data_IF_135240684785
#
_entry.id   IF_135240684785
#
_cell.length_a   1.000
_cell.length_b   1.000
_cell.length_c   1.000
_cell.angle_alpha   90.00
_cell.angle_beta   90.00
_cell.angle_gamma   90.00
#
_symmetry.space_group_name_H-M   'P 1'
#
loop_
_entity.id
_entity.type
_entity.pdbx_description
1 polymer ?
#
# COMPACT_ATOMS: atom_id res chain seq x y z
N UNK A 21 24.02 -33.83 -23.09
CA UNK A 21 22.84 -33.22 -23.67
C UNK A 21 21.86 -32.82 -22.55
N UNK A 22 22.43 -32.59 -21.37
CA UNK A 22 21.66 -32.39 -20.14
C UNK A 22 20.77 -31.15 -20.14
N UNK A 23 19.73 -31.18 -19.30
CA UNK A 23 18.79 -30.06 -19.18
C UNK A 23 18.65 -29.43 -17.77
N UNK A 24 18.98 -30.19 -16.72
CA UNK A 24 18.83 -29.75 -15.35
C UNK A 24 20.07 -30.18 -14.58
N UNK A 25 20.15 -29.80 -13.31
CA UNK A 25 21.26 -30.23 -12.47
C UNK A 25 20.92 -31.52 -11.73
N UNK A 26 21.81 -32.51 -11.80
CA UNK A 26 21.59 -33.79 -11.16
C UNK A 26 21.47 -33.68 -9.64
N UNK A 27 22.49 -33.09 -9.02
CA UNK A 27 22.60 -32.99 -7.58
C UNK A 27 21.43 -32.28 -6.91
N UNK A 28 21.01 -31.15 -7.47
CA UNK A 28 20.01 -30.30 -6.82
C UNK A 28 18.61 -30.35 -7.44
N UNK A 29 18.47 -31.08 -8.54
CA UNK A 29 17.20 -31.16 -9.28
C UNK A 29 16.76 -29.80 -9.83
N UNK A 30 17.72 -28.87 -9.88
CA UNK A 30 17.48 -27.50 -10.35
C UNK A 30 17.97 -27.34 -11.72
N UNK A 31 17.32 -26.37 -12.50
CA UNK A 31 17.84 -26.28 -13.85
C UNK A 31 19.24 -25.82 -13.81
N UNK A 32 19.79 -25.69 -15.01
CA UNK A 32 21.20 -25.55 -15.34
C UNK A 32 21.38 -24.47 -16.40
N UNK A 33 22.62 -24.04 -16.55
CA UNK A 33 23.02 -22.81 -17.16
C UNK A 33 22.27 -22.80 -18.44
N UNK A 34 22.18 -23.89 -19.17
CA UNK A 34 21.59 -23.87 -20.51
C UNK A 34 20.11 -23.47 -20.56
N UNK A 35 19.37 -23.95 -19.58
CA UNK A 35 17.92 -23.81 -19.46
C UNK A 35 17.54 -22.47 -18.80
N UNK A 36 18.36 -22.01 -17.87
CA UNK A 36 18.12 -20.72 -17.24
C UNK A 36 18.38 -19.61 -18.25
N UNK A 37 19.26 -19.86 -19.20
CA UNK A 37 19.52 -18.91 -20.28
C UNK A 37 18.38 -18.91 -21.28
N UNK A 38 17.86 -20.10 -21.57
CA UNK A 38 16.73 -20.23 -22.48
C UNK A 38 15.49 -19.56 -21.90
N UNK A 39 15.27 -19.74 -20.60
CA UNK A 39 14.11 -19.14 -19.94
C UNK A 39 14.31 -17.65 -19.68
N UNK A 40 15.55 -17.23 -19.47
CA UNK A 40 15.84 -15.81 -19.29
C UNK A 40 15.60 -15.07 -20.60
N UNK A 41 16.29 -15.51 -21.66
CA UNK A 41 16.06 -15.04 -23.04
C UNK A 41 14.56 -15.02 -23.35
N UNK A 42 13.89 -16.16 -23.15
CA UNK A 42 12.45 -16.26 -23.38
C UNK A 42 11.67 -15.17 -22.66
N UNK A 43 11.90 -15.04 -21.35
CA UNK A 43 11.22 -14.03 -20.55
C UNK A 43 11.56 -12.60 -20.96
N UNK A 44 12.72 -12.43 -21.59
CA UNK A 44 13.17 -11.12 -22.04
C UNK A 44 12.45 -10.74 -23.32
N UNK A 45 12.26 -11.71 -24.21
CA UNK A 45 11.49 -11.49 -25.41
C UNK A 45 10.05 -11.24 -25.05
N UNK A 46 9.54 -12.03 -24.11
CA UNK A 46 8.18 -11.86 -23.60
C UNK A 46 7.99 -10.48 -23.02
N UNK A 47 8.95 -10.02 -22.23
CA UNK A 47 8.90 -8.71 -21.61
C UNK A 47 9.06 -7.60 -22.64
N UNK A 48 9.76 -7.90 -23.73
CA UNK A 48 9.91 -6.95 -24.82
C UNK A 48 8.60 -6.75 -25.54
N UNK A 49 7.88 -7.84 -25.79
CA UNK A 49 6.57 -7.71 -26.42
C UNK A 49 5.52 -7.12 -25.50
N UNK A 50 5.28 -7.75 -24.39
CA UNK A 50 4.25 -7.27 -23.48
C UNK A 50 4.66 -6.04 -22.66
N UNK A 51 5.82 -5.48 -22.96
CA UNK A 51 6.30 -4.28 -22.30
C UNK A 51 6.46 -4.44 -20.81
N UNK A 52 6.97 -5.60 -20.39
CA UNK A 52 7.07 -5.91 -18.96
C UNK A 52 8.51 -5.92 -18.45
N UNK A 53 8.66 -6.25 -17.16
CA UNK A 53 9.97 -6.18 -16.51
C UNK A 53 10.45 -7.55 -16.02
N UNK A 54 11.76 -7.71 -15.93
CA UNK A 54 12.33 -9.00 -15.54
C UNK A 54 13.37 -8.85 -14.43
N UNK A 55 13.21 -9.63 -13.36
CA UNK A 55 14.16 -9.60 -12.25
C UNK A 55 15.18 -10.74 -12.34
N UNK A 56 16.45 -10.39 -12.47
CA UNK A 56 17.52 -11.38 -12.49
C UNK A 56 18.32 -11.34 -11.19
N UNK A 57 18.46 -12.49 -10.55
CA UNK A 57 19.21 -12.58 -9.31
C UNK A 57 20.42 -13.51 -9.42
N UNK A 58 21.53 -13.05 -8.85
CA UNK A 58 22.75 -13.83 -8.75
C UNK A 58 23.02 -14.08 -7.27
N UNK A 59 23.20 -15.35 -6.90
CA UNK A 59 23.44 -15.69 -5.50
C UNK A 59 24.75 -16.48 -5.32
N UNK A 60 25.54 -16.07 -4.34
CA UNK A 60 26.82 -16.73 -4.07
C UNK A 60 26.90 -17.17 -2.61
N UNK A 61 27.23 -18.45 -2.39
CA UNK A 61 27.21 -19.04 -1.05
C UNK A 61 28.60 -19.26 -0.49
N UNK A 62 28.81 -18.83 0.75
CA UNK A 62 30.10 -18.87 1.36
C UNK A 62 30.30 -19.59 2.70
N UNK A 68 34.22 -30.16 -0.91
CA UNK A 68 34.13 -29.06 0.02
C UNK A 68 35.00 -29.16 1.30
N UNK A 69 35.64 -28.08 1.70
CA UNK A 69 36.50 -28.19 2.86
C UNK A 69 36.05 -27.38 4.06
N UNK A 70 36.45 -27.79 5.25
CA UNK A 70 36.90 -29.13 5.53
C UNK A 70 36.47 -29.33 6.94
N UNK A 71 36.04 -30.52 7.33
CA UNK A 71 35.93 -31.64 6.42
C UNK A 71 34.51 -31.76 5.81
N UNK A 72 34.41 -31.38 4.54
CA UNK A 72 33.14 -30.94 3.97
C UNK A 72 32.44 -31.53 2.77
N UNK A 73 32.90 -32.63 2.20
CA UNK A 73 32.28 -33.02 0.96
C UNK A 73 30.82 -33.59 1.09
N UNK A 74 30.32 -33.98 2.30
CA UNK A 74 28.90 -34.21 2.52
C UNK A 74 28.15 -32.88 2.56
N UNK A 75 28.75 -31.89 3.22
CA UNK A 75 28.14 -30.58 3.33
C UNK A 75 27.97 -29.95 1.96
N UNK A 76 28.98 -30.09 1.11
CA UNK A 76 28.89 -29.54 -0.23
C UNK A 76 27.78 -30.23 -1.01
N UNK A 77 27.70 -31.54 -0.88
CA UNK A 77 26.63 -32.32 -1.51
C UNK A 77 25.26 -32.00 -0.94
N UNK A 78 25.21 -31.78 0.37
CA UNK A 78 24.02 -31.88 1.20
C UNK A 78 23.54 -30.47 1.53
N UNK A 79 24.52 -29.62 1.86
CA UNK A 79 24.28 -28.20 2.05
C UNK A 79 23.68 -27.59 0.79
N UNK A 80 24.32 -27.84 -0.36
CA UNK A 80 23.83 -27.33 -1.63
C UNK A 80 22.36 -27.70 -1.88
N UNK A 81 22.03 -28.95 -1.57
CA UNK A 81 20.66 -29.45 -1.70
C UNK A 81 19.72 -28.67 -0.80
N UNK A 82 20.09 -28.52 0.46
CA UNK A 82 19.28 -27.78 1.42
C UNK A 82 19.05 -26.33 0.96
N UNK A 83 20.11 -25.70 0.46
CA UNK A 83 20.04 -24.34 -0.04
C UNK A 83 19.10 -24.24 -1.22
N UNK A 84 19.17 -25.21 -2.10
CA UNK A 84 18.22 -25.31 -3.20
C UNK A 84 16.76 -25.54 -2.81
N UNK A 85 16.55 -26.30 -1.77
CA UNK A 85 15.29 -26.49 -1.20
C UNK A 85 14.83 -25.23 -0.64
N UNK A 86 15.68 -24.49 0.02
CA UNK A 86 15.29 -23.22 0.62
C UNK A 86 14.92 -22.12 -0.40
N UNK A 87 15.68 -22.10 -1.45
CA UNK A 87 15.56 -21.18 -2.57
C UNK A 87 14.27 -21.44 -3.35
N UNK A 88 13.94 -22.69 -3.51
CA UNK A 88 12.72 -23.02 -4.18
C UNK A 88 11.49 -22.55 -3.44
N UNK A 89 11.54 -22.57 -2.14
CA UNK A 89 10.39 -22.27 -1.35
C UNK A 89 10.29 -20.83 -1.06
N UNK A 90 11.03 -20.05 -1.81
CA UNK A 90 11.21 -18.60 -1.62
C UNK A 90 10.57 -17.78 -2.71
N UNK A 91 10.53 -18.33 -3.92
CA UNK A 91 10.04 -17.61 -5.10
C UNK A 91 8.91 -18.34 -5.85
N UNK A 92 8.10 -17.55 -6.56
CA UNK A 92 6.88 -18.03 -7.23
C UNK A 92 7.16 -19.02 -8.36
N UNK A 93 6.16 -19.85 -8.65
CA UNK A 93 6.31 -20.96 -9.59
C UNK A 93 6.67 -20.53 -11.01
N UNK A 94 6.06 -19.46 -11.52
CA UNK A 94 6.48 -18.92 -12.79
C UNK A 94 7.91 -18.43 -12.66
N UNK A 95 8.35 -18.25 -11.42
CA UNK A 95 9.73 -17.88 -11.13
C UNK A 95 10.63 -19.10 -11.27
N UNK A 96 11.92 -18.88 -11.42
CA UNK A 96 12.86 -19.98 -11.66
C UNK A 96 14.10 -19.91 -10.80
N UNK A 97 14.34 -20.96 -10.02
CA UNK A 97 15.59 -21.10 -9.27
C UNK A 97 16.49 -22.08 -10.02
N UNK A 98 17.76 -21.74 -10.15
CA UNK A 98 18.69 -22.62 -10.85
C UNK A 98 20.09 -22.57 -10.24
N UNK A 99 20.97 -23.45 -10.70
CA UNK A 99 22.35 -23.48 -10.25
C UNK A 99 23.28 -23.45 -11.45
N UNK A 100 24.34 -22.66 -11.35
CA UNK A 100 25.29 -22.52 -12.44
C UNK A 100 26.70 -22.93 -12.03
N UNK A 101 26.78 -24.08 -11.37
CA UNK A 101 28.06 -24.60 -10.90
C UNK A 101 28.49 -23.98 -9.58
N UNK A 102 29.41 -24.64 -8.89
CA UNK A 102 29.94 -24.15 -7.64
C UNK A 102 28.90 -23.82 -6.59
N UNK A 103 29.12 -22.78 -5.80
CA UNK A 103 28.17 -22.42 -4.74
C UNK A 103 27.02 -21.54 -5.26
N UNK A 104 27.05 -21.32 -6.57
CA UNK A 104 26.35 -20.22 -7.23
C UNK A 104 24.98 -20.60 -7.77
N UNK A 105 23.97 -19.84 -7.36
CA UNK A 105 22.61 -20.04 -7.86
C UNK A 105 22.12 -18.80 -8.57
N UNK A 106 21.05 -18.94 -9.35
CA UNK A 106 20.45 -17.80 -10.03
C UNK A 106 18.93 -17.84 -9.90
N UNK A 107 18.31 -16.67 -9.93
CA UNK A 107 16.85 -16.59 -9.86
C UNK A 107 16.26 -15.73 -10.97
N UNK A 108 15.08 -16.10 -11.43
CA UNK A 108 14.39 -15.39 -12.49
C UNK A 108 12.95 -15.11 -12.08
N UNK A 109 12.63 -13.83 -11.92
CA UNK A 109 11.27 -13.41 -11.60
C UNK A 109 10.74 -12.60 -12.78
N UNK A 110 10.03 -13.26 -13.70
CA UNK A 110 9.58 -12.67 -14.96
C UNK A 110 8.20 -12.04 -14.89
N UNK A 111 7.77 -11.46 -16.00
CA UNK A 111 6.42 -10.92 -16.16
C UNK A 111 6.03 -9.93 -15.06
N UNK A 112 6.87 -8.94 -14.83
CA UNK A 112 6.58 -7.88 -13.86
C UNK A 112 5.93 -6.71 -14.57
N UNK A 113 4.88 -6.16 -13.97
CA UNK A 113 4.12 -5.08 -14.58
C UNK A 113 4.94 -3.83 -14.85
N UNK A 114 5.50 -3.26 -13.79
CA UNK A 114 6.35 -2.09 -13.94
C UNK A 114 7.55 -2.12 -12.99
N UNK A 115 8.39 -1.08 -13.08
CA UNK A 115 9.60 -0.98 -12.29
C UNK A 115 9.31 -1.02 -10.79
N UNK A 116 8.15 -0.49 -10.40
CA UNK A 116 7.76 -0.46 -9.00
C UNK A 116 7.57 -1.84 -8.38
N UNK A 117 6.61 -2.59 -8.91
CA UNK A 117 6.29 -3.91 -8.37
C UNK A 117 7.43 -4.90 -8.58
N UNK A 118 8.24 -4.67 -9.60
CA UNK A 118 9.43 -5.48 -9.85
C UNK A 118 10.48 -5.22 -8.78
N UNK A 119 10.68 -3.94 -8.47
CA UNK A 119 11.58 -3.54 -7.39
C UNK A 119 11.15 -4.16 -6.07
N UNK A 120 9.88 -3.98 -5.72
CA UNK A 120 9.32 -4.52 -4.49
C UNK A 120 9.48 -6.04 -4.41
N UNK A 121 9.09 -6.71 -5.49
CA UNK A 121 9.22 -8.16 -5.59
C UNK A 121 10.66 -8.60 -5.35
N UNK A 122 11.60 -7.92 -6.00
CA UNK A 122 13.02 -8.22 -5.84
C UNK A 122 13.45 -8.06 -4.39
N UNK A 123 13.00 -6.99 -3.74
CA UNK A 123 13.28 -6.77 -2.32
C UNK A 123 12.82 -7.96 -1.50
N UNK A 124 11.52 -8.24 -1.57
CA UNK A 124 10.90 -9.33 -0.82
C UNK A 124 11.62 -10.66 -1.00
N UNK A 125 11.86 -11.04 -2.25
CA UNK A 125 12.57 -12.28 -2.55
C UNK A 125 13.96 -12.29 -1.93
N UNK A 126 14.68 -11.19 -2.12
CA UNK A 126 16.05 -11.08 -1.59
C UNK A 126 16.13 -11.27 -0.08
N UNK A 127 15.38 -10.47 0.68
CA UNK A 127 15.46 -10.59 2.14
C UNK A 127 14.77 -11.83 2.70
N UNK A 128 13.82 -12.45 2.04
CA UNK A 128 13.42 -13.78 2.46
C UNK A 128 14.42 -14.80 2.25
N UNK A 129 15.13 -14.75 1.15
CA UNK A 129 16.23 -15.65 0.95
C UNK A 129 17.27 -15.51 2.05
N UNK A 130 17.64 -14.32 2.44
CA UNK A 130 18.64 -14.10 3.47
C UNK A 130 18.22 -14.64 4.81
N UNK A 131 16.99 -14.41 5.16
CA UNK A 131 16.37 -15.02 6.31
C UNK A 131 16.17 -16.51 6.30
N UNK A 132 16.01 -17.09 5.14
CA UNK A 132 15.95 -18.50 5.04
C UNK A 132 17.22 -19.19 5.29
N UNK A 133 18.26 -18.69 4.65
CA UNK A 133 19.65 -19.12 4.72
C UNK A 133 20.33 -18.74 5.97
N UNK A 134 19.65 -17.98 6.79
CA UNK A 134 20.15 -17.69 8.13
C UNK A 134 19.88 -18.89 9.04
N UNK A 135 18.97 -19.75 8.61
CA UNK A 135 18.66 -20.98 9.33
C UNK A 135 19.85 -21.92 9.33
N UNK A 136 20.10 -22.58 10.47
CA UNK A 136 21.22 -23.52 10.61
C UNK A 136 21.08 -24.72 9.67
N UNK A 137 22.20 -25.35 9.35
CA UNK A 137 22.22 -26.57 8.56
C UNK A 137 22.75 -27.70 9.41
N UNK A 138 22.16 -28.86 9.48
CA UNK A 138 22.84 -29.89 10.24
C UNK A 138 23.21 -30.93 9.24
N UNK A 139 24.47 -31.26 9.09
CA UNK A 139 24.86 -32.17 8.06
C UNK A 139 25.56 -33.47 8.48
N UNK A 140 26.68 -33.26 9.16
CA UNK A 140 27.48 -34.28 9.71
C UNK A 140 27.33 -34.19 11.17
N UNK A 141 26.10 -34.04 11.56
CA UNK A 141 25.61 -34.33 12.84
C UNK A 141 25.69 -33.12 13.63
N UNK A 142 26.32 -32.10 13.09
CA UNK A 142 26.45 -30.84 13.81
C UNK A 142 25.91 -29.65 13.02
N UNK A 143 25.59 -28.57 13.71
CA UNK A 143 25.03 -27.39 13.06
C UNK A 143 26.08 -26.53 12.35
N UNK A 144 25.69 -25.97 11.21
CA UNK A 144 26.55 -25.10 10.44
C UNK A 144 25.77 -23.96 9.80
N UNK A 145 26.33 -22.76 9.84
CA UNK A 145 25.66 -21.59 9.27
C UNK A 145 26.27 -21.25 7.91
N UNK A 146 25.49 -20.57 7.08
CA UNK A 146 25.93 -20.24 5.73
C UNK A 146 25.72 -18.76 5.40
N UNK A 147 26.71 -18.16 4.75
CA UNK A 147 26.59 -16.78 4.24
C UNK A 147 26.24 -16.80 2.76
N UNK A 148 25.43 -15.85 2.34
CA UNK A 148 25.08 -15.71 0.92
C UNK A 148 24.98 -14.25 0.49
N UNK A 149 25.64 -13.90 -0.61
CA UNK A 149 25.56 -12.54 -1.14
C UNK A 149 24.80 -12.53 -2.46
N UNK A 150 23.88 -11.59 -2.60
CA UNK A 150 23.01 -11.53 -3.76
C UNK A 150 23.16 -10.23 -4.53
N UNK A 151 23.28 -10.32 -5.83
CA UNK A 151 23.12 -9.21 -6.70
C UNK A 151 21.96 -9.25 -7.69
N UNK A 152 21.14 -8.21 -7.71
CA UNK A 152 19.91 -8.12 -8.48
C UNK A 152 19.97 -7.09 -9.64
N UNK A 153 19.68 -7.48 -10.87
CA UNK A 153 19.61 -6.61 -12.04
C UNK A 153 18.22 -6.61 -12.64
N UNK A 154 17.72 -5.48 -13.14
CA UNK A 154 16.36 -5.35 -13.66
C UNK A 154 16.28 -5.00 -15.13
N UNK A 155 15.63 -5.87 -15.90
CA UNK A 155 15.34 -5.63 -17.31
C UNK A 155 14.01 -4.90 -17.43
N UNK A 156 13.91 -3.96 -18.40
CA UNK A 156 14.87 -3.67 -19.46
C UNK A 156 15.87 -2.57 -19.12
N UNK A 157 15.93 -2.17 -17.85
CA UNK A 157 16.71 -1.00 -17.45
C UNK A 157 18.19 -1.30 -17.26
N UNK A 158 18.49 -2.43 -16.63
CA UNK A 158 19.87 -2.83 -16.39
C UNK A 158 20.34 -3.74 -17.52
N UNK A 159 19.64 -3.68 -18.64
CA UNK A 159 19.96 -4.50 -19.79
C UNK A 159 18.74 -5.07 -20.47
N UNK A 160 18.55 -4.69 -21.74
CA UNK A 160 17.49 -5.28 -22.54
C UNK A 160 17.94 -6.66 -23.00
N UNK A 161 19.22 -6.94 -22.82
CA UNK A 161 19.82 -8.20 -23.25
C UNK A 161 20.33 -9.08 -22.12
N UNK A 162 20.07 -10.38 -22.27
CA UNK A 162 20.57 -11.46 -21.43
C UNK A 162 21.99 -11.30 -20.89
N UNK A 163 23.00 -11.35 -21.77
CA UNK A 163 24.40 -11.33 -21.34
C UNK A 163 24.79 -10.06 -20.60
N UNK A 164 24.24 -8.93 -21.04
CA UNK A 164 24.50 -7.64 -20.41
C UNK A 164 23.89 -7.61 -19.00
N UNK A 165 22.63 -8.03 -18.92
CA UNK A 165 21.90 -8.09 -17.66
C UNK A 165 22.61 -9.01 -16.67
N UNK A 166 23.18 -10.09 -17.19
CA UNK A 166 23.92 -11.05 -16.36
C UNK A 166 25.25 -10.48 -15.89
N UNK A 167 25.94 -9.77 -16.78
CA UNK A 167 27.18 -9.10 -16.44
C UNK A 167 26.95 -8.08 -15.33
N UNK A 168 25.83 -7.37 -15.43
CA UNK A 168 25.50 -6.34 -14.46
C UNK A 168 24.98 -6.90 -13.13
N UNK A 169 24.30 -8.04 -13.19
CA UNK A 169 23.83 -8.70 -11.99
C UNK A 169 25.01 -9.32 -11.25
N UNK A 170 25.97 -9.82 -12.02
CA UNK A 170 27.21 -10.37 -11.48
C UNK A 170 28.00 -9.25 -10.83
N UNK A 171 28.01 -8.09 -11.49
CA UNK A 171 28.66 -6.89 -10.95
C UNK A 171 28.04 -6.49 -9.61
N UNK A 172 26.72 -6.38 -9.60
CA UNK A 172 25.98 -6.03 -8.39
C UNK A 172 26.24 -7.03 -7.27
N UNK A 173 26.36 -8.31 -7.63
CA UNK A 173 26.67 -9.34 -6.64
C UNK A 173 28.06 -9.16 -6.08
N UNK A 174 29.01 -8.78 -6.93
CA UNK A 174 30.38 -8.56 -6.47
C UNK A 174 30.48 -7.35 -5.56
N UNK A 175 29.70 -6.32 -5.84
CA UNK A 175 29.62 -5.17 -4.95
C UNK A 175 29.03 -5.57 -3.60
N UNK A 176 27.89 -6.28 -3.64
CA UNK A 176 27.27 -6.80 -2.43
C UNK A 176 28.25 -7.66 -1.62
N UNK A 177 29.11 -8.37 -2.35
CA UNK A 177 30.07 -9.29 -1.74
C UNK A 177 31.18 -8.55 -1.03
N UNK A 178 31.84 -7.65 -1.76
CA UNK A 178 32.94 -6.86 -1.19
C UNK A 178 32.43 -5.94 -0.07
N UNK A 179 31.12 -5.67 -0.09
CA UNK A 179 30.51 -4.87 0.97
C UNK A 179 30.29 -5.66 2.25
N UNK A 180 30.06 -6.97 2.16
CA UNK A 180 29.89 -7.79 3.33
C UNK A 180 29.37 -9.20 3.08
N UNK A 181 28.71 -9.76 4.09
CA UNK A 181 28.15 -11.11 3.98
C UNK A 181 26.68 -11.14 4.40
N UNK A 182 25.89 -11.99 3.76
CA UNK A 182 24.43 -12.00 3.96
C UNK A 182 23.80 -10.66 3.63
N UNK A 183 24.00 -10.21 2.39
CA UNK A 183 23.45 -8.95 1.93
C UNK A 183 23.04 -9.04 0.46
N UNK A 184 22.25 -8.07 0.01
CA UNK A 184 21.93 -7.98 -1.42
C UNK A 184 22.06 -6.56 -1.94
N UNK A 185 22.50 -6.44 -3.19
CA UNK A 185 22.62 -5.12 -3.81
C UNK A 185 22.08 -5.14 -5.24
N UNK A 186 21.33 -4.09 -5.59
CA UNK A 186 20.88 -3.92 -6.96
C UNK A 186 22.03 -3.36 -7.79
N UNK A 187 21.91 -3.44 -9.10
CA UNK A 187 22.93 -2.86 -9.98
C UNK A 187 22.92 -1.34 -9.87
N UNK A 188 21.73 -0.75 -9.92
CA UNK A 188 21.60 0.70 -9.85
C UNK A 188 21.54 1.20 -8.42
N UNK A 189 22.26 2.29 -8.15
CA UNK A 189 22.32 2.88 -6.82
C UNK A 189 20.96 3.45 -6.41
N UNK A 190 20.17 3.81 -7.43
CA UNK A 190 18.79 4.25 -7.23
C UNK A 190 18.05 3.28 -6.34
N UNK A 191 18.04 2.02 -6.76
CA UNK A 191 17.32 0.96 -6.08
C UNK A 191 17.82 0.71 -4.66
N UNK A 192 19.13 0.80 -4.46
CA UNK A 192 19.69 0.60 -3.13
C UNK A 192 19.29 1.71 -2.17
N UNK A 193 19.42 2.96 -2.62
CA UNK A 193 19.00 4.11 -1.83
C UNK A 193 17.52 4.00 -1.49
N UNK A 194 16.73 3.69 -2.53
CA UNK A 194 15.30 3.46 -2.41
C UNK A 194 14.97 2.45 -1.30
N UNK A 195 15.57 1.26 -1.43
CA UNK A 195 15.38 0.17 -0.48
C UNK A 195 15.70 0.59 0.94
N UNK A 196 16.88 1.20 1.11
CA UNK A 196 17.31 1.72 2.40
C UNK A 196 16.26 2.65 3.00
N UNK A 197 15.80 3.61 2.19
CA UNK A 197 14.80 4.57 2.62
C UNK A 197 13.51 3.87 3.08
N UNK A 198 13.12 2.84 2.34
CA UNK A 198 11.94 2.05 2.71
C UNK A 198 12.15 1.38 4.06
N UNK A 199 13.35 0.88 4.30
CA UNK A 199 13.66 0.24 5.57
C UNK A 199 13.55 1.23 6.72
N UNK A 200 14.15 2.41 6.54
CA UNK A 200 14.10 3.48 7.53
C UNK A 200 12.66 3.85 7.85
N UNK A 201 11.86 3.99 6.79
CA UNK A 201 10.45 4.34 6.93
C UNK A 201 9.69 3.27 7.70
N UNK A 202 9.92 2.01 7.35
CA UNK A 202 9.23 0.88 7.99
C UNK A 202 9.61 0.73 9.45
N UNK A 203 10.84 1.12 9.80
CA UNK A 203 11.30 1.03 11.18
C UNK A 203 10.74 2.18 12.03
N UNK A 204 10.89 3.40 11.51
CA UNK A 204 10.39 4.58 12.20
C UNK A 204 8.89 4.52 12.40
N UNK A 205 8.18 4.02 11.39
CA UNK A 205 6.75 3.77 11.49
C UNK A 205 6.45 2.83 12.64
N UNK A 206 7.25 1.78 12.77
CA UNK A 206 7.10 0.80 13.83
C UNK A 206 7.22 1.48 15.19
N UNK A 207 8.17 2.34 15.40
CA UNK A 207 8.19 3.02 16.65
C UNK A 207 7.10 4.01 16.86
N UNK A 208 6.57 4.61 15.82
CA UNK A 208 5.81 5.82 16.02
C UNK A 208 4.65 5.67 16.90
N UNK A 209 3.86 4.64 16.66
CA UNK A 209 2.64 4.48 17.43
C UNK A 209 2.85 4.15 18.89
N UNK A 210 3.83 3.31 19.15
CA UNK A 210 4.23 3.05 20.51
C UNK A 210 4.76 4.28 21.16
N UNK A 211 5.53 5.04 20.43
CA UNK A 211 6.04 6.32 20.87
C UNK A 211 5.06 7.44 21.06
N UNK A 212 4.13 7.58 20.14
CA UNK A 212 3.06 8.57 20.13
C UNK A 212 3.33 9.71 19.17
N UNK A 213 3.80 9.37 17.97
CA UNK A 213 4.17 10.38 16.97
C UNK A 213 3.08 10.57 15.93
N UNK A 214 1.86 10.13 16.25
CA UNK A 214 0.73 10.28 15.34
C UNK A 214 -0.25 11.34 15.83
N UNK A 215 -0.59 12.28 14.95
CA UNK A 215 -1.50 13.36 15.29
C UNK A 215 -2.59 13.51 14.22
N UNK A 216 -3.77 13.95 14.64
CA UNK A 216 -4.90 14.08 13.74
C UNK A 216 -5.15 15.52 13.32
N UNK A 217 -5.16 15.74 12.02
CA UNK A 217 -5.52 17.03 11.42
C UNK A 217 -6.97 16.97 10.96
N UNK A 218 -7.58 18.13 10.75
CA UNK A 218 -8.98 18.18 10.36
C UNK A 218 -9.26 19.18 9.24
N UNK A 219 -9.77 18.67 8.11
CA UNK A 219 -10.27 19.53 7.05
C UNK A 219 -11.79 19.57 7.14
N UNK A 220 -12.36 20.78 7.22
CA UNK A 220 -13.80 20.96 7.43
C UNK A 220 -14.62 20.74 6.16
N UNK A 221 -15.88 20.35 6.35
CA UNK A 221 -16.81 20.16 5.25
C UNK A 221 -17.94 21.17 5.35
N UNK A 222 -18.35 21.73 4.22
CA UNK A 222 -19.38 22.77 4.21
C UNK A 222 -20.52 22.38 3.29
N UNK A 223 -21.61 23.16 3.32
CA UNK A 223 -22.71 22.95 2.40
C UNK A 223 -22.28 23.30 0.98
N UNK A 224 -23.08 22.88 0.00
CA UNK A 224 -22.77 23.11 -1.40
C UNK A 224 -22.57 24.58 -1.73
N UNK A 225 -23.23 25.44 -0.97
CA UNK A 225 -23.12 26.90 -1.13
C UNK A 225 -21.86 27.42 -0.49
N UNK A 226 -21.46 26.80 0.60
CA UNK A 226 -20.29 27.19 1.34
C UNK A 226 -20.59 27.97 2.60
N UNK A 227 -21.86 28.03 2.99
CA UNK A 227 -22.27 28.81 4.17
C UNK A 227 -22.07 28.09 5.51
N UNK A 228 -22.87 27.06 5.76
CA UNK A 228 -22.84 26.37 7.06
C UNK A 228 -21.99 25.09 7.07
N UNK A 229 -21.44 24.79 8.23
CA UNK A 229 -20.54 23.65 8.41
C UNK A 229 -21.32 22.35 8.61
N UNK A 230 -20.95 21.32 7.85
CA UNK A 230 -21.65 20.04 7.91
C UNK A 230 -20.81 18.92 8.50
N UNK A 231 -19.52 19.18 8.72
CA UNK A 231 -18.66 18.17 9.31
C UNK A 231 -17.18 18.46 9.26
N UNK A 232 -16.39 17.46 9.63
CA UNK A 232 -14.94 17.58 9.66
C UNK A 232 -14.30 16.25 9.28
N UNK A 233 -13.49 16.26 8.23
CA UNK A 233 -12.76 15.05 7.84
C UNK A 233 -11.49 14.89 8.66
N UNK A 234 -11.38 13.76 9.35
CA UNK A 234 -10.19 13.45 10.12
C UNK A 234 -9.11 12.89 9.19
N UNK A 235 -7.90 13.43 9.32
CA UNK A 235 -6.78 13.00 8.49
C UNK A 235 -5.59 12.65 9.37
N UNK A 236 -5.06 11.44 9.19
CA UNK A 236 -3.94 10.97 10.00
C UNK A 236 -2.64 11.69 9.64
N UNK A 237 -1.94 12.17 10.67
CA UNK A 237 -0.67 12.86 10.46
C UNK A 237 0.43 12.25 11.34
N UNK A 238 1.64 12.25 10.80
CA UNK A 238 2.79 11.68 11.50
C UNK A 238 3.79 12.78 11.88
N UNK A 239 3.85 13.10 13.17
CA UNK A 239 4.77 14.11 13.67
C UNK A 239 6.14 13.49 13.97
N UNK A 240 6.92 13.24 12.93
CA UNK A 240 8.25 12.66 13.10
C UNK A 240 9.26 13.73 13.49
N UNK A 241 9.93 13.54 14.63
CA UNK A 241 10.84 14.51 15.25
C UNK A 241 12.14 14.80 14.50
N UNK A 242 12.40 14.08 13.41
CA UNK A 242 13.52 14.38 12.55
C UNK A 242 13.03 14.81 11.17
N UNK A 243 11.90 14.24 10.77
CA UNK A 243 11.29 14.54 9.49
C UNK A 243 10.12 15.51 9.62
N UNK A 244 9.90 16.01 10.83
CA UNK A 244 8.75 16.85 11.10
C UNK A 244 7.48 16.07 10.81
N UNK A 245 6.60 16.65 10.01
CA UNK A 245 5.37 15.96 9.60
C UNK A 245 5.59 15.34 8.24
N UNK A 246 5.34 14.04 8.15
CA UNK A 246 5.62 13.31 6.93
C UNK A 246 4.41 13.49 6.01
N UNK A 247 4.63 13.54 4.70
CA UNK A 247 3.57 13.44 3.69
C UNK A 247 2.88 12.08 3.76
N UNK A 248 1.55 12.07 3.96
CA UNK A 248 0.71 10.86 4.04
C UNK A 248 0.95 9.91 2.87
N UNK A 249 1.15 10.47 1.67
CA UNK A 249 1.40 9.71 0.44
C UNK A 249 2.64 8.83 0.55
N UNK A 250 3.50 9.16 1.51
CA UNK A 250 4.74 8.43 1.68
C UNK A 250 4.54 7.30 2.69
N UNK A 251 3.93 7.62 3.83
CA UNK A 251 3.89 6.68 4.94
C UNK A 251 2.62 5.83 5.08
N UNK A 252 1.50 6.39 4.62
CA UNK A 252 0.21 5.70 4.66
C UNK A 252 0.14 4.41 3.84
N UNK A 253 0.70 4.42 2.63
CA UNK A 253 0.78 3.16 1.87
C UNK A 253 1.59 2.11 2.61
N UNK A 254 2.85 2.45 2.92
CA UNK A 254 3.74 1.57 3.66
C UNK A 254 3.11 1.08 4.96
N UNK A 255 2.45 2.00 5.68
CA UNK A 255 1.76 1.68 6.91
C UNK A 255 0.76 0.54 6.69
N UNK A 256 -0.02 0.67 5.62
CA UNK A 256 -1.04 -0.32 5.30
C UNK A 256 -0.44 -1.55 4.61
N UNK A 257 0.72 -1.37 4.00
CA UNK A 257 1.40 -2.47 3.33
C UNK A 257 1.92 -3.50 4.32
N UNK A 258 2.15 -3.10 5.56
CA UNK A 258 2.71 -3.89 6.61
C UNK A 258 1.62 -3.82 7.59
N UNK A 259 1.55 -4.77 8.50
CA UNK A 259 0.35 -4.91 9.29
C UNK A 259 0.20 -4.01 10.49
N UNK A 260 0.22 -2.71 10.23
CA UNK A 260 0.21 -1.77 11.33
C UNK A 260 -1.04 -0.88 11.35
N UNK A 261 -1.72 -0.88 10.22
CA UNK A 261 -2.80 0.07 9.91
C UNK A 261 -4.07 -0.14 10.75
N UNK A 262 -4.08 -1.21 11.55
CA UNK A 262 -5.24 -1.54 12.37
C UNK A 262 -5.20 -0.89 13.75
N UNK A 263 -4.07 -1.03 14.44
CA UNK A 263 -3.90 -0.44 15.76
C UNK A 263 -3.96 1.08 15.63
N UNK A 264 -3.29 1.63 14.63
CA UNK A 264 -3.28 3.05 14.39
C UNK A 264 -4.62 3.57 14.10
N UNK A 265 -5.33 2.89 13.21
CA UNK A 265 -6.68 3.19 12.80
C UNK A 265 -7.63 3.10 13.94
N UNK A 266 -7.38 2.18 14.80
CA UNK A 266 -8.02 2.10 16.07
C UNK A 266 -7.80 3.27 17.05
N UNK A 267 -6.58 3.79 17.15
CA UNK A 267 -6.28 4.92 18.02
C UNK A 267 -7.00 6.09 17.45
N UNK A 268 -6.85 6.21 16.16
CA UNK A 268 -7.44 7.28 15.37
C UNK A 268 -8.90 7.41 15.73
N UNK A 269 -9.66 6.33 15.50
CA UNK A 269 -11.09 6.30 15.76
C UNK A 269 -11.44 6.80 17.15
N UNK A 270 -10.75 6.26 18.15
CA UNK A 270 -10.93 6.70 19.53
C UNK A 270 -10.75 8.22 19.64
N UNK A 271 -9.66 8.71 19.06
CA UNK A 271 -9.32 10.13 19.12
C UNK A 271 -10.33 11.03 18.43
N UNK A 272 -10.87 10.57 17.30
CA UNK A 272 -11.82 11.34 16.51
C UNK A 272 -13.16 11.43 17.23
N UNK A 273 -13.62 10.30 17.76
CA UNK A 273 -14.88 10.28 18.50
C UNK A 273 -14.76 11.13 19.77
N UNK A 274 -13.66 10.97 20.49
CA UNK A 274 -13.39 11.75 21.69
C UNK A 274 -13.29 13.23 21.39
N UNK A 275 -12.72 13.61 20.27
CA UNK A 275 -12.83 15.00 19.80
C UNK A 275 -14.21 15.59 19.47
N UNK A 276 -15.06 14.84 18.78
CA UNK A 276 -16.35 15.32 18.41
C UNK A 276 -17.09 15.61 19.65
N UNK A 277 -16.96 14.70 20.56
CA UNK A 277 -17.63 14.78 21.81
C UNK A 277 -17.07 15.97 22.58
N UNK A 278 -15.77 16.12 22.59
CA UNK A 278 -15.14 17.28 23.22
C UNK A 278 -15.55 18.60 22.56
N UNK A 279 -15.64 18.56 21.25
CA UNK A 279 -15.94 19.72 20.53
C UNK A 279 -17.27 20.14 20.90
N UNK A 280 -18.21 19.24 20.93
CA UNK A 280 -19.63 19.58 21.05
C UNK A 280 -19.96 20.14 22.37
N UNK A 281 -19.09 19.83 23.30
CA UNK A 281 -19.33 20.14 24.66
C UNK A 281 -18.57 21.32 25.08
N UNK A 282 -17.89 21.96 24.16
CA UNK A 282 -17.18 23.15 24.49
C UNK A 282 -17.54 24.42 23.78
N UNK A 283 -16.80 24.71 22.71
CA UNK A 283 -17.02 25.90 21.92
C UNK A 283 -17.40 25.61 20.47
N UNK A 284 -17.45 24.34 20.08
CA UNK A 284 -17.71 24.07 18.67
C UNK A 284 -18.80 23.08 18.33
N UNK A 285 -19.61 23.45 17.34
CA UNK A 285 -20.59 22.54 16.79
C UNK A 285 -20.09 22.08 15.45
N UNK A 286 -19.54 20.88 15.47
CA UNK A 286 -19.29 20.06 14.28
C UNK A 286 -20.22 18.85 14.28
N UNK A 287 -21.23 18.86 13.41
CA UNK A 287 -22.31 17.86 13.45
C UNK A 287 -21.84 16.42 13.19
N UNK A 288 -20.71 16.23 12.53
CA UNK A 288 -20.15 14.90 12.35
C UNK A 288 -18.67 14.92 11.96
N UNK A 289 -18.03 13.77 12.12
CA UNK A 289 -16.63 13.61 11.72
C UNK A 289 -16.48 12.40 10.77
N UNK A 290 -15.71 12.58 9.71
CA UNK A 290 -15.54 11.54 8.70
C UNK A 290 -14.14 10.93 8.72
N UNK A 291 -14.07 9.64 9.00
CA UNK A 291 -12.81 8.90 9.02
C UNK A 291 -12.74 7.91 7.87
N UNK A 292 -11.64 7.93 7.14
CA UNK A 292 -11.43 7.01 6.03
C UNK A 292 -10.77 5.71 6.48
N UNK A 293 -11.24 4.59 5.93
CA UNK A 293 -10.71 3.29 6.30
C UNK A 293 -9.92 2.64 5.16
N UNK A 294 -8.99 1.75 5.52
CA UNK A 294 -8.19 1.05 4.54
C UNK A 294 -8.69 -0.39 4.37
N UNK A 295 -8.07 -1.13 3.46
CA UNK A 295 -8.46 -2.50 3.16
C UNK A 295 -8.37 -3.41 4.39
N UNK A 296 -7.26 -3.33 5.11
CA UNK A 296 -7.02 -4.19 6.26
C UNK A 296 -7.96 -3.93 7.43
N UNK A 297 -8.11 -2.66 7.81
CA UNK A 297 -8.92 -2.33 8.99
C UNK A 297 -10.41 -2.29 8.69
N UNK A 298 -10.76 -2.42 7.41
CA UNK A 298 -12.16 -2.61 7.04
C UNK A 298 -12.51 -4.08 7.16
N UNK A 299 -11.54 -4.93 6.85
CA UNK A 299 -11.73 -6.37 6.92
C UNK A 299 -11.28 -6.93 8.27
N UNK A 300 -10.78 -6.06 9.13
CA UNK A 300 -10.39 -6.47 10.48
C UNK A 300 -11.63 -6.92 11.23
N UNK A 301 -11.62 -8.18 11.67
CA UNK A 301 -12.80 -8.80 12.24
C UNK A 301 -13.29 -8.23 13.57
N UNK A 302 -12.53 -7.32 14.14
CA UNK A 302 -12.88 -6.75 15.43
C UNK A 302 -13.32 -5.30 15.31
N UNK A 303 -13.54 -4.85 14.07
CA UNK A 303 -13.94 -3.47 13.80
C UNK A 303 -15.21 -3.08 14.56
N UNK A 304 -16.20 -3.96 14.52
CA UNK A 304 -17.46 -3.72 15.23
C UNK A 304 -17.30 -3.69 16.73
N UNK A 305 -16.56 -4.67 17.27
CA UNK A 305 -16.33 -4.76 18.71
C UNK A 305 -15.54 -3.56 19.22
N UNK A 306 -14.72 -2.99 18.34
CA UNK A 306 -13.93 -1.81 18.69
C UNK A 306 -14.74 -0.53 18.57
N UNK A 307 -15.42 -0.37 17.44
CA UNK A 307 -16.24 0.82 17.19
C UNK A 307 -17.36 0.97 18.21
N UNK A 308 -18.05 -0.12 18.50
CA UNK A 308 -19.09 -0.13 19.52
C UNK A 308 -18.53 0.26 20.88
N UNK A 309 -17.33 -0.24 21.18
CA UNK A 309 -16.67 0.04 22.45
C UNK A 309 -16.32 1.53 22.57
N UNK A 310 -15.81 2.10 21.48
CA UNK A 310 -15.49 3.53 21.45
C UNK A 310 -16.75 4.38 21.61
N UNK A 311 -17.70 4.19 20.68
CA UNK A 311 -19.00 4.85 20.73
C UNK A 311 -19.62 4.79 22.13
N UNK A 312 -19.39 3.65 22.80
CA UNK A 312 -19.82 3.43 24.17
C UNK A 312 -19.07 4.37 25.12
N UNK A 313 -17.74 4.37 25.05
CA UNK A 313 -16.91 5.12 25.98
C UNK A 313 -17.06 6.63 25.83
N UNK A 314 -16.90 7.13 24.61
CA UNK A 314 -17.05 8.55 24.30
C UNK A 314 -18.45 9.04 24.69
N UNK A 315 -19.46 8.50 24.01
CA UNK A 315 -20.83 8.84 24.31
C UNK A 315 -21.48 9.67 23.22
N UNK A 316 -20.98 9.52 21.99
CA UNK A 316 -21.54 10.24 20.86
C UNK A 316 -22.46 9.34 20.02
N UNK A 317 -23.50 9.93 19.43
CA UNK A 317 -24.38 9.20 18.51
C UNK A 317 -23.62 8.73 17.28
N UNK A 318 -23.83 7.46 16.89
CA UNK A 318 -23.16 6.85 15.73
C UNK A 318 -23.39 7.65 14.45
N UNK A 319 -24.52 8.34 14.37
CA UNK A 319 -24.83 9.18 13.22
C UNK A 319 -23.78 10.28 13.03
N UNK A 320 -23.12 10.66 14.12
CA UNK A 320 -22.08 11.67 14.08
C UNK A 320 -20.73 11.10 13.67
N UNK A 321 -20.68 9.79 13.44
CA UNK A 321 -19.48 9.15 12.94
C UNK A 321 -19.69 8.63 11.52
N UNK A 322 -18.96 9.18 10.58
CA UNK A 322 -19.08 8.76 9.19
C UNK A 322 -17.84 8.01 8.74
N UNK A 323 -18.01 6.77 8.29
CA UNK A 323 -16.89 5.98 7.80
C UNK A 323 -16.81 6.06 6.28
N UNK A 324 -15.58 6.05 5.76
CA UNK A 324 -15.36 6.29 4.34
C UNK A 324 -14.58 5.14 3.69
N UNK A 325 -15.00 4.77 2.49
CA UNK A 325 -14.41 3.64 1.78
C UNK A 325 -14.15 4.00 0.32
N UNK A 326 -13.27 3.22 -0.31
CA UNK A 326 -13.05 3.33 -1.75
C UNK A 326 -13.88 2.25 -2.43
N UNK A 327 -14.09 2.39 -3.74
CA UNK A 327 -14.76 1.32 -4.49
C UNK A 327 -13.87 0.09 -4.51
N UNK A 328 -12.59 0.34 -4.68
CA UNK A 328 -11.59 -0.71 -4.79
C UNK A 328 -11.69 -1.62 -3.57
N UNK A 329 -12.06 -1.05 -2.44
CA UNK A 329 -12.25 -1.79 -1.21
C UNK A 329 -13.58 -2.55 -1.19
N UNK A 330 -14.65 -1.89 -1.62
CA UNK A 330 -15.97 -2.53 -1.71
C UNK A 330 -15.97 -3.68 -2.71
N UNK A 331 -15.43 -3.41 -3.89
CA UNK A 331 -15.48 -4.36 -5.01
C UNK A 331 -14.37 -5.39 -5.00
N UNK A 332 -13.44 -5.28 -4.06
CA UNK A 332 -12.41 -6.30 -3.89
C UNK A 332 -13.06 -7.61 -3.45
N UNK A 333 -13.96 -7.49 -2.48
CA UNK A 333 -14.72 -8.63 -1.98
C UNK A 333 -16.12 -8.15 -1.59
N UNK A 334 -17.05 -8.23 -2.54
CA UNK A 334 -18.41 -7.75 -2.35
C UNK A 334 -19.11 -8.46 -1.20
N UNK A 335 -19.07 -9.79 -1.23
CA UNK A 335 -19.71 -10.63 -0.22
C UNK A 335 -19.31 -10.25 1.21
N UNK A 336 -18.03 -9.93 1.41
CA UNK A 336 -17.52 -9.52 2.71
C UNK A 336 -18.04 -8.11 3.04
N UNK A 337 -17.91 -7.22 2.06
CA UNK A 337 -18.32 -5.83 2.22
C UNK A 337 -19.77 -5.71 2.67
N UNK A 338 -20.64 -6.58 2.12
CA UNK A 338 -22.03 -6.64 2.52
C UNK A 338 -22.16 -6.85 4.03
N UNK A 339 -21.45 -7.84 4.55
CA UNK A 339 -21.55 -8.18 5.96
C UNK A 339 -20.93 -7.12 6.87
N UNK A 340 -19.74 -6.63 6.53
CA UNK A 340 -19.12 -5.61 7.37
C UNK A 340 -19.95 -4.34 7.39
N UNK A 341 -20.36 -3.88 6.22
CA UNK A 341 -21.21 -2.68 6.10
C UNK A 341 -22.55 -2.85 6.82
N UNK A 342 -23.14 -4.04 6.74
CA UNK A 342 -24.37 -4.31 7.46
C UNK A 342 -24.16 -4.21 8.96
N UNK A 343 -23.15 -4.90 9.47
CA UNK A 343 -22.82 -4.86 10.88
C UNK A 343 -22.48 -3.46 11.37
N UNK A 344 -21.99 -2.62 10.47
CA UNK A 344 -21.65 -1.23 10.80
C UNK A 344 -22.88 -0.32 10.82
N UNK A 345 -23.79 -0.53 9.87
CA UNK A 345 -25.03 0.24 9.81
C UNK A 345 -25.94 -0.13 10.97
N UNK A 346 -25.78 -1.34 11.49
CA UNK A 346 -26.56 -1.80 12.65
C UNK A 346 -26.19 -0.99 13.89
N UNK A 347 -25.05 -0.31 13.84
CA UNK A 347 -24.64 0.57 14.93
C UNK A 347 -25.38 1.91 14.83
N UNK A 348 -25.61 2.36 13.60
CA UNK A 348 -26.35 3.59 13.37
C UNK A 348 -25.52 4.66 12.70
N UNK A 349 -24.34 4.29 12.21
CA UNK A 349 -23.46 5.24 11.56
C UNK A 349 -23.61 5.23 10.05
N UNK A 350 -23.17 6.30 9.41
CA UNK A 350 -23.28 6.44 7.97
C UNK A 350 -22.06 5.89 7.25
N UNK A 351 -22.27 5.40 6.03
CA UNK A 351 -21.20 4.87 5.21
C UNK A 351 -20.97 5.79 4.03
N UNK A 352 -19.72 6.17 3.80
CA UNK A 352 -19.36 6.98 2.64
C UNK A 352 -18.51 6.18 1.67
N UNK A 353 -18.65 6.50 0.40
CA UNK A 353 -17.88 5.85 -0.62
C UNK A 353 -17.34 6.89 -1.59
N UNK A 354 -16.24 6.55 -2.20
CA UNK A 354 -15.30 7.46 -2.67
C UNK A 354 -14.79 7.08 -3.98
N UNK A 355 -14.03 7.98 -4.55
CA UNK A 355 -13.17 7.81 -5.72
C UNK A 355 -13.78 7.21 -6.96
N UNK A 356 -13.07 6.29 -7.56
CA UNK A 356 -13.02 5.89 -8.98
C UNK A 356 -14.22 5.31 -9.88
N UNK A 357 -14.20 5.68 -11.15
CA UNK A 357 -15.16 5.35 -12.17
C UNK A 357 -14.76 6.08 -13.46
N UNK A 358 -15.59 6.95 -14.02
CA UNK A 358 -16.99 6.78 -14.03
C UNK A 358 -17.47 6.79 -15.47
N UNK A 359 -18.15 5.74 -15.91
CA UNK A 359 -18.42 4.58 -15.12
C UNK A 359 -19.59 4.75 -14.16
N UNK A 360 -20.80 4.67 -14.75
CA UNK A 360 -22.06 4.97 -14.06
C UNK A 360 -22.92 3.87 -13.41
N UNK A 361 -23.24 2.76 -14.09
CA UNK A 361 -24.00 1.75 -13.41
C UNK A 361 -23.08 1.05 -12.40
N UNK A 362 -21.80 1.41 -12.42
CA UNK A 362 -20.99 1.12 -11.29
C UNK A 362 -21.64 1.84 -10.07
N UNK A 363 -22.59 2.76 -10.40
CA UNK A 363 -23.57 3.33 -9.41
C UNK A 363 -24.71 2.36 -9.00
N UNK A 364 -24.98 1.58 -9.98
CA UNK A 364 -25.84 0.47 -9.87
C UNK A 364 -25.31 -0.51 -8.88
N UNK A 365 -23.99 -0.56 -8.85
CA UNK A 365 -23.25 -1.53 -8.12
C UNK A 365 -23.17 -1.22 -6.68
N UNK A 366 -23.39 0.05 -6.37
CA UNK A 366 -23.34 0.54 -4.99
C UNK A 366 -24.72 0.56 -4.37
N UNK A 367 -25.69 0.20 -5.21
CA UNK A 367 -27.13 0.09 -4.97
C UNK A 367 -27.47 -1.08 -4.11
N UNK A 368 -26.57 -1.98 -4.25
CA UNK A 368 -26.64 -3.25 -3.52
C UNK A 368 -26.06 -3.11 -2.13
N UNK A 369 -25.68 -1.89 -1.75
CA UNK A 369 -25.11 -1.65 -0.42
C UNK A 369 -25.91 -0.68 0.47
N UNK A 370 -25.68 -0.73 1.79
CA UNK A 370 -26.29 0.24 2.71
C UNK A 370 -25.45 1.51 2.84
N UNK A 371 -25.34 2.26 1.74
CA UNK A 371 -24.52 3.47 1.72
C UNK A 371 -25.39 4.73 1.87
N UNK A 372 -24.84 5.74 2.54
CA UNK A 372 -25.57 6.99 2.77
C UNK A 372 -24.95 8.17 2.02
N UNK A 373 -23.67 8.06 1.72
CA UNK A 373 -22.93 9.18 1.15
C UNK A 373 -22.04 8.80 -0.04
N UNK A 374 -22.15 9.58 -1.12
CA UNK A 374 -21.23 9.46 -2.24
C UNK A 374 -20.23 10.61 -2.13
N UNK A 375 -18.97 10.32 -2.42
CA UNK A 375 -17.92 11.33 -2.29
C UNK A 375 -17.10 11.44 -3.58
N UNK A 376 -17.15 12.61 -4.21
CA UNK A 376 -16.47 12.83 -5.48
C UNK A 376 -14.99 13.15 -5.28
N UNK A 377 -14.12 12.34 -5.89
CA UNK A 377 -12.69 12.55 -5.79
C UNK A 377 -12.26 13.81 -6.55
N UNK A 378 -11.14 14.40 -6.12
CA UNK A 378 -10.63 15.64 -6.72
C UNK A 378 -10.30 15.47 -8.20
N UNK A 379 -9.96 14.26 -8.59
CA UNK A 379 -9.65 13.96 -9.99
C UNK A 379 -10.83 14.22 -10.93
N UNK A 380 -12.01 14.40 -10.35
CA UNK A 380 -13.20 14.77 -11.11
C UNK A 380 -13.42 16.28 -11.11
N UNK A 381 -12.99 16.92 -10.03
CA UNK A 381 -13.24 18.35 -9.84
C UNK A 381 -12.14 19.20 -10.47
N UNK A 382 -11.05 18.59 -10.83
CA UNK A 382 -9.92 19.31 -11.32
C UNK A 382 -10.17 19.89 -12.67
N UNK A 383 -11.24 19.47 -13.28
CA UNK A 383 -11.58 19.81 -14.62
C UNK A 383 -12.78 20.66 -14.63
N UNK A 384 -13.12 21.27 -13.51
CA UNK A 384 -14.34 22.03 -13.31
C UNK A 384 -14.11 23.54 -13.32
N UNK A 385 -14.89 24.27 -14.13
CA UNK A 385 -15.81 23.70 -15.12
C UNK A 385 -15.30 23.94 -16.54
N UNK A 386 -13.99 24.04 -16.67
CA UNK A 386 -13.36 24.25 -17.97
C UNK A 386 -13.35 23.00 -18.82
N UNK A 387 -13.18 21.85 -18.17
CA UNK A 387 -13.33 20.57 -18.85
C UNK A 387 -14.79 20.18 -18.90
N UNK A 388 -15.38 20.29 -20.08
CA UNK A 388 -16.80 20.02 -20.26
C UNK A 388 -17.15 18.58 -19.94
N UNK A 389 -16.30 17.65 -20.37
CA UNK A 389 -16.54 16.24 -20.10
C UNK A 389 -16.53 16.00 -18.59
N UNK A 390 -15.58 16.63 -17.91
CA UNK A 390 -15.52 16.57 -16.45
C UNK A 390 -16.75 17.22 -15.84
N UNK A 391 -17.16 18.34 -16.42
CA UNK A 391 -18.32 19.08 -15.93
C UNK A 391 -19.59 18.27 -16.08
N UNK A 392 -19.72 17.56 -17.20
CA UNK A 392 -20.91 16.75 -17.45
C UNK A 392 -20.84 15.39 -16.73
N UNK A 393 -19.64 14.82 -16.65
CA UNK A 393 -19.44 13.56 -15.94
C UNK A 393 -19.80 13.73 -14.47
N UNK A 394 -19.29 14.80 -13.87
CA UNK A 394 -19.67 15.17 -12.51
C UNK A 394 -21.18 15.27 -12.42
N UNK A 395 -21.77 16.14 -13.22
CA UNK A 395 -23.22 16.34 -13.24
C UNK A 395 -24.02 15.04 -13.32
N UNK A 396 -23.48 14.06 -14.03
CA UNK A 396 -24.07 12.73 -14.09
C UNK A 396 -23.97 12.06 -12.73
N UNK A 397 -22.75 12.01 -12.21
CA UNK A 397 -22.47 11.44 -10.89
C UNK A 397 -23.43 11.97 -9.83
N UNK A 398 -23.59 13.28 -9.78
CA UNK A 398 -24.45 13.93 -8.79
C UNK A 398 -25.91 13.50 -8.91
N UNK A 399 -26.44 13.54 -10.12
CA UNK A 399 -27.83 13.18 -10.38
C UNK A 399 -28.12 11.72 -10.02
N UNK A 400 -27.29 10.82 -10.52
CA UNK A 400 -27.51 9.40 -10.27
C UNK A 400 -27.26 9.01 -8.81
N UNK A 401 -26.37 9.71 -8.14
CA UNK A 401 -26.16 9.48 -6.71
C UNK A 401 -27.35 10.01 -5.91
N UNK A 402 -27.96 11.08 -6.41
CA UNK A 402 -29.18 11.61 -5.82
C UNK A 402 -30.34 10.62 -5.97
N UNK A 403 -30.40 9.97 -7.13
CA UNK A 403 -31.46 9.01 -7.41
C UNK A 403 -31.49 7.85 -6.43
N UNK A 404 -30.33 7.54 -5.85
CA UNK A 404 -30.22 6.45 -4.87
C UNK A 404 -30.30 6.99 -3.45
N UNK A 405 -30.80 8.22 -3.32
CA UNK A 405 -30.92 8.90 -2.04
C UNK A 405 -29.60 9.06 -1.29
N UNK A 406 -28.51 9.25 -2.04
CA UNK A 406 -27.20 9.43 -1.43
C UNK A 406 -26.86 10.91 -1.29
N UNK A 407 -26.06 11.24 -0.28
CA UNK A 407 -25.51 12.59 -0.15
C UNK A 407 -24.25 12.66 -0.99
N UNK A 408 -24.15 13.72 -1.78
CA UNK A 408 -22.98 14.01 -2.58
C UNK A 408 -22.18 15.20 -2.06
N UNK A 409 -20.90 14.90 -1.78
CA UNK A 409 -19.87 15.88 -1.46
C UNK A 409 -18.65 15.70 -2.37
N UNK A 410 -18.15 16.80 -2.92
CA UNK A 410 -16.98 16.84 -3.78
C UNK A 410 -15.71 17.24 -3.01
N UNK A 411 -14.59 16.64 -3.40
CA UNK A 411 -13.30 16.97 -2.82
C UNK A 411 -12.49 17.80 -3.80
N UNK A 412 -11.55 18.59 -3.26
CA UNK A 412 -10.63 19.35 -4.09
C UNK A 412 -11.25 20.58 -4.71
N UNK A 413 -12.14 21.24 -3.97
CA UNK A 413 -12.72 22.50 -4.40
C UNK A 413 -11.72 23.61 -4.17
N UNK A 414 -11.13 24.12 -5.25
CA UNK A 414 -10.05 25.08 -5.18
C UNK A 414 -10.52 26.49 -5.48
N UNK A 415 -11.32 26.64 -6.53
CA UNK A 415 -11.74 27.94 -7.02
C UNK A 415 -13.22 28.21 -6.80
N UNK A 416 -13.61 29.46 -7.00
CA UNK A 416 -15.02 29.85 -6.92
C UNK A 416 -15.74 29.31 -8.14
N UNK A 417 -15.00 29.12 -9.22
CA UNK A 417 -15.55 28.58 -10.46
C UNK A 417 -16.02 27.13 -10.31
N UNK A 418 -15.37 26.38 -9.43
CA UNK A 418 -15.78 25.00 -9.14
C UNK A 418 -16.97 24.99 -8.20
N UNK A 419 -16.81 25.71 -7.08
CA UNK A 419 -17.86 25.85 -6.06
C UNK A 419 -19.19 26.27 -6.65
N UNK A 420 -19.15 27.25 -7.54
CA UNK A 420 -20.35 27.75 -8.20
C UNK A 420 -21.05 26.66 -8.99
N UNK A 421 -20.27 25.93 -9.79
CA UNK A 421 -20.79 24.85 -10.61
C UNK A 421 -21.47 23.78 -9.74
N UNK A 422 -20.71 23.28 -8.77
CA UNK A 422 -21.21 22.26 -7.85
C UNK A 422 -22.48 22.69 -7.14
N UNK A 423 -22.52 23.86 -6.62
CA UNK A 423 -23.71 24.25 -5.98
C UNK A 423 -24.86 24.49 -6.89
N UNK A 424 -24.58 24.82 -8.12
CA UNK A 424 -25.61 25.12 -9.06
C UNK A 424 -26.11 23.87 -9.73
N UNK A 425 -25.47 22.78 -9.42
CA UNK A 425 -25.90 21.50 -9.98
C UNK A 425 -26.40 20.50 -8.92
N UNK A 426 -26.32 20.88 -7.65
CA UNK A 426 -26.96 20.09 -6.61
C UNK A 426 -26.05 19.32 -5.67
N UNK A 427 -24.75 19.57 -5.73
CA UNK A 427 -23.84 18.93 -4.80
C UNK A 427 -24.18 19.38 -3.39
N UNK A 428 -24.64 18.44 -2.56
CA UNK A 428 -25.15 18.76 -1.23
C UNK A 428 -24.08 19.33 -0.32
N UNK A 429 -22.94 18.65 -0.23
CA UNK A 429 -21.85 19.12 0.62
C UNK A 429 -20.63 19.44 -0.20
N UNK A 430 -19.68 20.19 0.38
CA UNK A 430 -18.37 20.48 -0.23
C UNK A 430 -17.24 20.60 0.74
N UNK A 431 -16.08 20.23 0.25
CA UNK A 431 -14.84 20.42 0.93
C UNK A 431 -13.67 20.66 -0.01
N UNK A 432 -12.63 21.26 0.46
CA UNK A 432 -11.40 21.53 -0.28
C UNK A 432 -10.53 22.66 0.23
N UNK A 433 -9.66 23.16 -0.65
CA UNK A 433 -8.66 24.16 -0.29
C UNK A 433 -9.13 25.60 -0.48
N UNK A 434 -10.23 25.79 -1.19
CA UNK A 434 -10.85 27.11 -1.31
C UNK A 434 -11.23 27.64 0.07
N UNK A 435 -11.38 26.70 1.00
CA UNK A 435 -11.79 27.02 2.37
C UNK A 435 -10.60 26.95 3.32
N UNK A 436 -9.44 26.57 2.79
CA UNK A 436 -8.22 26.52 3.59
C UNK A 436 -7.57 25.15 3.63
N UNK A 437 -6.51 25.05 4.44
CA UNK A 437 -5.74 23.82 4.57
C UNK A 437 -6.18 23.04 5.82
N UNK A 438 -5.85 21.72 5.87
CA UNK A 438 -6.15 20.94 7.08
C UNK A 438 -5.36 21.45 8.28
N UNK A 439 -5.90 21.29 9.48
CA UNK A 439 -5.30 21.86 10.67
C UNK A 439 -5.59 21.05 11.93
N UNK A 440 -4.77 21.24 12.98
CA UNK A 440 -5.02 20.66 14.31
C UNK A 440 -6.43 20.92 14.84
N UNK A 441 -6.81 20.17 15.87
CA UNK A 441 -8.18 20.19 16.39
C UNK A 441 -8.53 21.47 17.13
N UNK A 442 -7.56 22.01 17.87
CA UNK A 442 -7.75 23.25 18.62
C UNK A 442 -8.05 24.42 17.69
N UNK A 443 -7.16 24.59 16.71
CA UNK A 443 -7.29 25.65 15.73
C UNK A 443 -8.53 25.45 14.88
N UNK A 444 -8.95 24.19 14.74
CA UNK A 444 -10.19 23.87 14.05
C UNK A 444 -11.37 24.41 14.84
N UNK A 445 -11.40 24.06 16.13
CA UNK A 445 -12.48 24.48 17.01
C UNK A 445 -12.54 25.98 17.16
N UNK A 446 -11.40 26.64 16.96
CA UNK A 446 -11.34 28.10 17.06
C UNK A 446 -11.70 28.80 15.74
N UNK A 447 -11.38 28.17 14.62
CA UNK A 447 -11.61 28.78 13.32
C UNK A 447 -13.10 28.70 12.95
N UNK A 448 -13.83 27.82 13.61
CA UNK A 448 -15.26 27.67 13.37
C UNK A 448 -16.05 27.67 14.68
N UNK A 449 -15.53 28.39 15.67
CA UNK A 449 -16.23 28.58 16.93
C UNK A 449 -17.37 29.57 16.72
N UNK A 450 -18.34 29.54 17.63
CA UNK A 450 -19.48 30.45 17.57
C UNK A 450 -20.19 30.50 18.90
#
# INVERSE_FOLDING_TARGET
>A
MGSSHHHHHHSSGLVPRGSHMAYYDALTHLPNRTLFQDRLHTALQQAERNGQWVVLMFLDLDRFKPINDSLGHAAGDRMLQEVATRLSACVSQDDTVARMGGDEFTLLLPSQGDREIALKRAIQVAELILGRLARPFTLEGREFFVTASIGVALSPQDGAELSLLMKNADTAMYHAKEMGKNNFQFYQAEMNARALERLELESDLRRALELGEFVLHYQPQFTGDGRRLTGAEALLRWQHPRRGLVPPSEFIPVLEEIGLVAQVGDWLLAEACKQLRSWHKAKVRVPKVSVNLSARQFADGQLGERIAAILYETGIPPACLELELTESILMSDVAEAMQILSGLKRLGLAIAVNNFGTGYSSLNYLKQFPIDVLKIDRSFVDGLPHGEQDAQIARAIIAMAHSLNLMVIAEGVESQAQLDFLREHGCDEVQGYLFGRPMPAEQFGMLYASDVL
#
